data_IF_921411375975
#
_entry.id   IF_921411375975
#
_cell.length_a   1.000
_cell.length_b   1.000
_cell.length_c   1.000
_cell.angle_alpha   90.00
_cell.angle_beta   90.00
_cell.angle_gamma   90.00
#
_symmetry.space_group_name_H-M   'P 1'
#
loop_
_entity.id
_entity.type
_entity.pdbx_description
1 polymer ?
#
# COMPACT_ATOMS: atom_id res chain seq x y z
N UNK A 1 3.82 -21.14 7.41
CA UNK A 1 3.94 -20.79 6.52
C UNK A 1 4.27 -19.40 6.24
N UNK A 2 5.07 -18.59 5.36
CA UNK A 2 5.26 -17.07 5.80
C UNK A 2 4.68 -16.51 4.65
N UNK A 3 3.48 -16.32 4.78
CA UNK A 3 2.11 -15.70 4.29
C UNK A 3 3.05 -13.83 3.51
N UNK A 4 2.81 -13.79 2.33
CA UNK A 4 3.07 -12.62 1.30
C UNK A 4 2.51 -11.77 2.10
N UNK A 5 3.28 -10.41 2.41
CA UNK A 5 2.18 -9.26 3.21
C UNK A 5 1.48 -8.96 2.28
N UNK A 6 0.44 -8.22 2.61
CA UNK A 6 -0.46 -7.41 1.80
C UNK A 6 0.04 -5.88 1.34
N UNK A 7 0.73 -5.44 2.35
CA UNK A 7 1.31 -4.20 1.91
C UNK A 7 2.77 -4.28 2.71
N UNK A 8 4.15 -3.67 1.55
CA UNK A 8 5.52 -3.75 2.08
C UNK A 8 5.58 -2.25 1.82
N UNK A 9 6.06 -1.52 3.27
CA UNK A 9 6.71 -0.24 3.17
C UNK A 9 8.02 -0.51 3.15
N UNK A 10 8.56 -0.03 2.04
CA UNK A 10 10.35 0.13 1.64
C UNK A 10 10.90 1.42 1.72
N UNK A 11 11.16 2.19 2.97
CA UNK A 11 11.82 3.90 2.50
C UNK A 11 13.56 3.70 2.04
N UNK A 12 13.36 4.52 1.26
CA UNK A 12 14.83 4.32 0.62
C UNK A 12 14.63 6.07 0.08
N UNK A 13 16.46 6.23 -0.85
CA UNK A 13 16.47 7.20 -1.18
C UNK A 13 16.36 7.50 -2.50
N UNK A 14 16.16 6.20 -3.19
CA UNK A 14 15.31 6.35 -4.46
C UNK A 14 14.16 7.33 -4.81
N UNK A 15 13.82 7.54 -5.87
CA UNK A 15 12.18 7.85 -6.11
C UNK A 15 11.18 7.37 -5.63
N UNK A 16 10.29 8.11 -5.33
CA UNK A 16 9.08 7.52 -4.49
C UNK A 16 8.13 7.12 -5.62
N UNK A 17 7.98 5.44 -5.07
CA UNK A 17 6.89 4.75 -6.15
C UNK A 17 6.30 3.71 -5.36
N UNK A 18 4.72 3.48 -5.72
CA UNK A 18 4.33 2.61 -5.85
C UNK A 18 4.01 1.80 -6.72
N UNK A 19 3.99 0.28 -6.58
CA UNK A 19 4.04 -0.84 -7.49
C UNK A 19 3.36 -1.81 -6.83
N UNK A 20 2.05 -2.57 -7.42
CA UNK A 20 1.90 -4.17 -7.09
C UNK A 20 2.76 -5.21 -7.49
N UNK A 21 3.23 -6.13 -7.20
CA UNK A 21 4.09 -7.52 -6.80
C UNK A 21 3.35 -8.62 -6.48
N UNK A 22 3.34 -9.64 -6.96
CA UNK A 22 2.34 -10.62 -6.27
C UNK A 22 1.40 -10.45 -5.43
N UNK A 23 0.71 -9.33 -6.36
CA UNK A 23 -0.29 -9.28 -5.38
C UNK A 23 -0.56 -8.23 -3.71
N UNK A 24 1.11 -8.00 -3.55
CA UNK A 24 1.09 -7.30 -2.39
C UNK A 24 1.82 -5.77 -3.11
N UNK A 25 1.10 -4.63 -2.16
CA UNK A 25 0.85 -3.35 -2.70
C UNK A 25 2.56 -2.64 -1.84
N UNK A 26 3.91 -2.54 -2.74
CA UNK A 26 5.06 -2.08 -2.92
C UNK A 26 4.90 -0.71 -2.65
N UNK A 27 5.42 -0.29 -1.40
CA UNK A 27 5.40 1.37 -1.03
C UNK A 27 6.44 2.18 -0.89
N UNK A 28 7.14 2.66 -1.43
CA UNK A 28 8.78 3.58 -1.52
C UNK A 28 8.11 5.09 -0.72
N UNK A 29 7.81 5.34 0.09
CA UNK A 29 7.40 6.75 0.31
C UNK A 29 8.40 8.00 -0.19
N UNK A 30 9.63 7.69 -0.25
CA UNK A 30 10.85 8.82 -0.15
C UNK A 30 11.27 8.90 1.10
N UNK A 31 11.71 10.04 1.12
CA UNK A 31 12.41 10.67 2.34
C UNK A 31 11.48 11.71 3.27
N UNK A 32 10.69 11.89 4.18
CA UNK A 32 9.80 13.07 4.80
C UNK A 32 10.52 14.36 4.88
N UNK A 33 11.97 14.16 5.30
CA UNK A 33 12.43 16.01 5.52
C UNK A 33 13.87 15.33 4.22
N UNK A 34 13.85 16.20 3.44
CA UNK A 34 15.57 16.34 2.48
C UNK A 34 15.17 18.11 2.16
N UNK A 35 15.88 18.90 3.05
CA UNK A 35 15.92 20.50 2.90
C UNK A 35 14.83 21.45 3.12
N UNK A 36 14.23 21.73 1.80
CA UNK A 36 12.92 22.19 1.88
C UNK A 36 11.48 21.32 1.09
N UNK A 37 11.91 20.18 1.31
CA UNK A 37 11.23 19.11 0.60
C UNK A 37 11.23 17.81 0.72
N UNK A 38 9.98 16.80 0.78
CA UNK A 38 9.94 16.06 1.20
C UNK A 38 8.74 15.27 0.66
N UNK A 39 8.31 13.68 1.30
CA UNK A 39 7.03 13.28 0.89
C UNK A 39 6.86 12.32 1.86
N UNK A 40 5.36 11.83 2.03
CA UNK A 40 5.01 10.93 2.77
C UNK A 40 3.73 10.05 2.08
N UNK A 41 3.95 8.85 2.24
CA UNK A 41 2.84 7.89 1.82
C UNK A 41 1.36 8.05 2.56
N UNK A 42 -0.17 8.48 1.82
CA UNK A 42 -1.04 8.34 2.40
C UNK A 42 -1.75 7.06 1.37
N UNK A 43 -2.36 6.51 2.31
CA UNK A 43 -3.17 5.07 1.96
C UNK A 43 -4.57 4.97 2.59
N UNK A 44 -5.68 5.03 2.16
CA UNK A 44 -6.83 4.22 2.14
C UNK A 44 -7.23 3.18 1.97
N UNK A 45 -7.75 2.22 2.78
CA UNK A 45 -8.40 1.13 2.78
C UNK A 45 -9.96 1.11 3.29
N UNK A 46 -10.27 0.59 1.92
CA UNK A 46 -12.05 0.26 2.17
C UNK A 46 -12.44 -1.25 2.50
N UNK A 47 -12.46 -1.14 4.00
CA UNK A 47 -12.43 -2.43 4.83
C UNK A 47 -14.00 -3.01 4.57
N UNK A 48 -14.78 -2.75 4.11
CA UNK A 48 -16.00 -2.94 3.74
C UNK A 48 -15.85 -4.19 2.30
N UNK A 49 -14.63 -3.67 1.49
CA UNK A 49 -14.69 -4.71 0.45
C UNK A 49 -14.03 -5.58 0.81
N UNK A 50 -13.13 -5.79 1.80
CA UNK A 50 -12.14 -6.83 2.66
C UNK A 50 -13.26 -8.06 3.25
N UNK A 51 -14.94 -7.74 3.54
CA UNK A 51 -15.39 -8.78 4.18
C UNK A 51 -15.93 -9.62 2.76
N UNK A 52 -16.17 -10.43 3.27
CA UNK A 52 -16.77 -11.85 2.72
C UNK A 52 -17.62 -12.37 3.98
N UNK A 53 -19.25 -11.89 3.48
CA UNK A 53 -20.37 -12.46 3.72
C UNK A 53 -20.00 -13.59 4.82
N UNK A 54 -20.32 -14.26 6.46
CA UNK A 54 -20.13 -15.26 6.43
C UNK A 54 -20.06 -16.54 6.14
N UNK A 55 -21.11 -16.45 4.90
CA UNK A 55 -20.98 -18.28 4.12
C UNK A 55 -20.51 -17.82 2.48
N UNK A 56 -19.77 -16.38 2.18
CA UNK A 56 -19.30 -16.67 0.85
C UNK A 56 -17.56 -16.90 1.38
N UNK A 57 -17.12 -17.55 0.47
CA UNK A 57 -15.63 -18.19 0.65
C UNK A 57 -15.19 -16.85 -0.19
N UNK A 58 -13.92 -16.39 1.06
CA UNK A 58 -13.33 -14.85 0.93
C UNK A 58 -13.07 -14.85 -0.51
N UNK A 59 -14.25 -13.58 -0.76
CA UNK A 59 -13.62 -12.57 -2.06
C UNK A 59 -12.00 -12.65 -2.45
N UNK A 60 -11.48 -13.15 -3.46
CA UNK A 60 -10.41 -12.97 -4.38
C UNK A 60 -9.94 -11.59 -4.27
N UNK A 61 -10.06 -10.48 -3.13
CA UNK A 61 -10.08 -9.34 -3.97
C UNK A 61 -8.52 -9.00 -3.29
N UNK A 62 -7.36 -8.57 -4.01
CA UNK A 62 -6.25 -8.40 -3.74
C UNK A 62 -6.26 -6.85 -2.16
N UNK A 63 -5.87 -6.51 -1.72
CA UNK A 63 -5.41 -5.22 -0.82
C UNK A 63 -5.84 -4.15 -2.15
N UNK A 64 -4.56 -4.45 -3.32
CA UNK A 64 -4.59 -3.29 -4.50
C UNK A 64 -5.91 -2.89 -4.89
N UNK A 65 -7.26 -3.93 -4.69
CA UNK A 65 -7.63 -3.73 -5.68
C UNK A 65 -9.21 -2.78 -4.53
N UNK A 66 -8.77 -3.06 -3.16
CA UNK A 66 -9.81 -2.20 -1.80
C UNK A 66 -8.92 -1.01 -1.64
N UNK A 67 -8.00 -0.49 -2.14
CA UNK A 67 -7.17 0.59 -1.25
C UNK A 67 -6.45 1.37 -2.51
N UNK A 68 -6.80 2.94 -2.07
CA UNK A 68 -6.22 3.73 -2.79
C UNK A 68 -4.70 4.28 -1.97
N UNK A 69 -3.52 4.30 -2.78
CA UNK A 69 -2.28 4.79 -2.23
C UNK A 69 -1.90 5.83 -2.70
N UNK A 70 -1.23 6.79 -2.20
CA UNK A 70 -0.80 7.93 -2.87
C UNK A 70 1.14 8.28 -2.23
N UNK A 71 1.86 8.78 -2.75
CA UNK A 71 3.11 9.40 -2.53
C UNK A 71 2.42 11.23 -2.24
N UNK A 72 2.49 12.14 -1.49
CA UNK A 72 2.40 13.29 -1.65
C UNK A 72 3.58 14.06 -1.36
N UNK A 73 3.81 15.60 -1.73
CA UNK A 73 5.28 16.16 -1.22
C UNK A 73 4.51 16.93 -0.01
N UNK A 74 5.44 17.39 1.03
CA UNK A 74 5.30 18.40 2.07
C UNK A 74 5.13 19.92 1.71
#
# INVERSE_FOLDING_TARGET
MKAIPQVMILPSMLAPMIKVVDGCVCVNPGILVRGNSGTFMKMEIDLSMLGSKPNESLPNCSIADCCQVKVIRI
#
